data_IF_729373264928
#
_entry.id   IF_729373264928
#
_cell.length_a   1.000
_cell.length_b   1.000
_cell.length_c   1.000
_cell.angle_alpha   90.00
_cell.angle_beta   90.00
_cell.angle_gamma   90.00
#
_symmetry.space_group_name_H-M   'P 1'
#
loop_
_entity.id
_entity.type
_entity.pdbx_description
1 polymer ?
#
# COMPACT_ATOMS: atom_id res chain seq x y z
N UNK A 1 20.62 17.42 -63.09
CA UNK A 1 20.15 18.23 -61.81
C UNK A 1 20.56 17.18 -60.31
N UNK A 2 21.97 17.22 -59.79
CA UNK A 2 22.94 18.01 -59.41
C UNK A 2 23.69 17.14 -58.76
N UNK A 3 24.95 17.56 -59.03
CA UNK A 3 25.99 18.29 -58.66
C UNK A 3 26.74 18.16 -57.22
N UNK A 4 27.78 17.26 -57.69
CA UNK A 4 28.70 17.53 -56.24
C UNK A 4 29.65 18.24 -55.79
N UNK A 5 29.30 18.46 -54.75
CA UNK A 5 30.01 19.45 -53.98
C UNK A 5 30.79 19.23 -53.15
N UNK A 6 32.01 20.08 -53.36
CA UNK A 6 33.39 20.01 -53.28
C UNK A 6 33.76 20.84 -51.81
N UNK A 7 34.43 19.90 -51.46
CA UNK A 7 34.46 20.29 -49.43
C UNK A 7 36.02 21.29 -49.96
N UNK A 8 35.35 22.44 -49.28
CA UNK A 8 36.50 23.51 -49.03
C UNK A 8 37.12 23.78 -47.34
N UNK A 9 38.34 24.39 -48.07
CA UNK A 9 39.35 23.65 -46.48
C UNK A 9 39.48 24.41 -45.16
N UNK A 10 38.68 25.20 -45.01
CA UNK A 10 38.61 26.41 -43.98
C UNK A 10 37.48 25.80 -42.82
N UNK A 11 37.68 25.11 -42.05
CA UNK A 11 37.03 24.48 -40.82
C UNK A 11 38.06 23.85 -39.94
N UNK A 12 39.64 23.68 -40.39
CA UNK A 12 40.40 22.88 -39.55
C UNK A 12 41.08 23.66 -38.76
N UNK A 13 40.83 25.03 -38.74
CA UNK A 13 41.54 25.70 -37.84
C UNK A 13 40.60 26.47 -36.82
N UNK A 14 39.42 26.07 -35.82
CA UNK A 14 38.98 26.85 -34.62
C UNK A 14 37.85 25.50 -34.26
N UNK A 15 38.47 24.65 -33.64
CA UNK A 15 38.31 23.90 -32.39
C UNK A 15 39.44 22.94 -32.20
N UNK A 16 40.40 23.65 -31.33
CA UNK A 16 41.43 22.97 -30.69
C UNK A 16 42.13 24.10 -29.20
N UNK A 17 41.12 24.46 -29.23
CA UNK A 17 41.14 25.51 -27.91
C UNK A 17 40.83 24.88 -26.58
N UNK A 18 41.24 24.14 -25.72
CA UNK A 18 41.53 23.68 -24.62
C UNK A 18 40.34 23.60 -23.26
N UNK A 19 40.70 21.85 -23.55
CA UNK A 19 40.09 21.38 -21.87
C UNK A 19 41.27 22.48 -20.89
N UNK A 20 40.59 23.52 -20.67
CA UNK A 20 40.82 24.15 -19.37
C UNK A 20 39.97 23.78 -18.02
N UNK A 21 40.34 23.02 -17.71
CA UNK A 21 40.24 22.94 -16.13
C UNK A 21 39.22 23.96 -15.77
N UNK A 22 38.06 24.01 -15.31
CA UNK A 22 37.84 25.60 -14.32
C UNK A 22 37.02 24.56 -13.37
N UNK A 23 37.93 24.57 -12.15
CA UNK A 23 37.20 24.19 -11.08
C UNK A 23 36.36 25.10 -10.31
N UNK A 24 35.33 24.71 -10.71
CA UNK A 24 33.87 24.42 -10.25
C UNK A 24 33.84 24.33 -8.43
N UNK A 25 34.36 25.27 -7.85
CA UNK A 25 33.97 24.58 -6.23
C UNK A 25 32.84 24.82 -6.17
N UNK A 26 32.18 23.74 -6.38
CA UNK A 26 30.86 23.75 -5.96
C UNK A 26 30.56 23.58 -4.11
N UNK A 27 30.17 25.02 -3.53
CA UNK A 27 30.09 24.97 -2.10
C UNK A 27 30.00 23.51 -1.14
N UNK A 28 30.60 23.22 0.17
CA UNK A 28 30.31 21.97 0.93
C UNK A 28 29.05 22.43 1.47
N UNK A 29 28.59 23.57 1.54
CA UNK A 29 27.04 23.45 2.11
C UNK A 29 25.89 23.44 1.00
N UNK A 30 26.56 23.33 0.13
CA UNK A 30 25.42 23.32 -1.02
C UNK A 30 25.63 21.12 -1.40
N UNK A 31 26.81 20.74 -1.16
CA UNK A 31 26.84 19.18 -1.08
C UNK A 31 26.16 19.03 -0.35
N UNK A 32 26.01 19.61 1.15
CA UNK A 32 25.30 18.92 2.28
C UNK A 32 24.02 19.32 2.43
N UNK A 33 23.48 19.85 2.01
CA UNK A 33 22.61 20.65 1.77
C UNK A 33 21.41 19.85 0.69
N UNK A 34 21.95 19.21 -0.34
CA UNK A 34 21.65 18.67 -1.77
C UNK A 34 22.00 17.31 -0.81
N UNK A 35 22.93 16.46 0.47
CA UNK A 35 22.73 14.90 0.93
C UNK A 35 21.81 15.28 1.87
N UNK A 36 21.47 16.19 2.82
CA UNK A 36 20.40 16.26 4.18
C UNK A 36 18.76 16.22 3.00
N UNK A 37 18.95 16.77 1.88
CA UNK A 37 17.73 16.69 0.86
C UNK A 37 17.22 15.45 0.53
N UNK A 38 19.03 14.77 -0.28
CA UNK A 38 18.74 13.58 -0.99
C UNK A 38 18.76 12.32 0.55
N UNK A 39 18.98 12.71 1.41
CA UNK A 39 18.80 11.96 2.85
C UNK A 39 17.30 12.05 3.26
N UNK A 40 16.75 13.23 3.28
CA UNK A 40 15.43 13.18 3.54
C UNK A 40 14.64 12.98 2.17
N UNK A 41 14.94 12.78 1.22
CA UNK A 41 14.50 12.19 0.24
C UNK A 41 14.75 10.56 -0.42
N UNK A 42 15.07 9.79 0.71
CA UNK A 42 15.05 8.69 1.08
C UNK A 42 13.37 8.83 1.14
N UNK A 43 12.42 8.48 0.09
CA UNK A 43 11.46 8.69 0.41
C UNK A 43 10.64 8.21 1.83
N UNK A 44 9.69 8.64 2.50
CA UNK A 44 9.14 8.27 3.79
C UNK A 44 8.75 6.63 2.83
N UNK A 45 9.18 5.55 3.05
CA UNK A 45 8.64 4.15 2.50
C UNK A 45 7.86 3.54 3.63
N UNK A 46 7.40 4.40 4.25
CA UNK A 46 5.99 3.68 5.37
C UNK A 46 5.08 4.10 5.37
N UNK A 47 4.23 3.24 6.15
CA UNK A 47 2.68 3.63 5.60
C UNK A 47 1.81 2.66 6.63
N UNK A 48 0.74 2.94 7.02
CA UNK A 48 -0.12 2.86 7.87
C UNK A 48 -1.48 1.88 7.80
N UNK A 49 -1.76 1.11 8.33
CA UNK A 49 -2.64 0.27 7.95
C UNK A 49 -3.53 -0.42 9.47
N UNK A 50 -4.73 -0.19 9.44
CA UNK A 50 -5.34 -0.54 10.87
C UNK A 50 -5.39 -2.23 11.14
N UNK A 51 -5.11 -2.56 12.18
CA UNK A 51 -5.40 -3.75 12.71
C UNK A 51 -7.20 -4.28 12.84
N UNK A 52 -7.28 -5.16 12.73
CA UNK A 52 -9.33 -5.46 12.34
C UNK A 52 -9.83 -6.59 13.34
N UNK A 53 -10.31 -6.27 14.44
CA UNK A 53 -11.51 -7.03 15.17
C UNK A 53 -12.43 -7.82 13.97
N UNK A 54 -12.55 -8.64 14.27
CA UNK A 54 -14.33 -9.52 12.88
C UNK A 54 -14.96 -10.15 14.13
N UNK A 55 -16.13 -9.73 14.48
CA UNK A 55 -16.56 -10.47 15.60
C UNK A 55 -17.72 -11.12 14.75
N UNK A 56 -18.49 -11.62 15.13
CA UNK A 56 -19.79 -12.22 14.92
C UNK A 56 -20.76 -11.68 15.79
N UNK A 57 -21.61 -11.46 15.38
CA UNK A 57 -23.26 -11.16 15.67
C UNK A 57 -24.22 -11.72 15.66
N UNK A 58 -24.93 -12.03 15.66
CA UNK A 58 -25.97 -13.19 16.42
C UNK A 58 -27.04 -12.32 16.61
N UNK A 59 -28.41 -12.18 15.94
CA UNK A 59 -29.63 -11.80 16.14
C UNK A 59 -30.43 -12.32 17.50
N UNK A 60 -31.13 -12.15 19.03
CA UNK A 60 -31.29 -12.40 19.59
C UNK A 60 -32.44 -13.40 19.36
N UNK A 61 -32.48 -14.92 19.81
CA UNK A 61 -33.91 -15.50 19.49
C UNK A 61 -33.45 -16.07 17.72
N UNK A 62 -32.97 -15.84 16.76
CA UNK A 62 -32.46 -16.20 15.74
C UNK A 62 -32.04 -17.73 16.20
N UNK A 63 -32.25 -18.98 14.92
CA UNK A 63 -31.44 -19.53 14.57
C UNK A 63 -30.39 -20.03 14.24
N UNK A 64 -29.00 -19.93 14.15
CA UNK A 64 -27.57 -19.55 13.50
C UNK A 64 -27.38 -21.01 12.77
N UNK A 65 -27.00 -21.35 11.38
CA UNK A 65 -26.50 -22.33 10.63
C UNK A 65 -25.45 -22.52 10.51
N UNK A 66 -24.40 -21.41 10.25
CA UNK A 66 -23.44 -21.81 10.25
C UNK A 66 -22.16 -22.24 11.09
N UNK A 67 -22.92 -22.07 12.65
CA UNK A 67 -22.02 -22.95 13.91
C UNK A 67 -21.43 -21.87 14.15
N UNK A 68 -21.70 -20.03 13.94
CA UNK A 68 -20.72 -19.11 14.64
C UNK A 68 -21.88 -18.82 15.79
N UNK A 69 -21.25 -18.28 16.92
CA UNK A 69 -21.27 -18.20 18.26
C UNK A 69 -21.36 -17.07 18.42
N UNK A 70 -22.10 -16.06 19.41
CA UNK A 70 -21.99 -14.78 19.50
C UNK A 70 -21.08 -14.04 20.21
N UNK A 71 -19.97 -13.84 19.74
CA UNK A 71 -18.91 -13.15 20.13
C UNK A 71 -17.64 -14.05 19.57
N UNK A 72 -17.30 -15.10 18.66
CA UNK A 72 -16.89 -15.54 18.39
C UNK A 72 -16.36 -14.41 17.38
N UNK A 73 -14.25 -14.67 17.25
CA UNK A 73 -13.92 -13.65 17.01
C UNK A 73 -12.45 -13.75 16.25
N UNK A 74 -12.20 -13.22 15.24
CA UNK A 74 -10.36 -13.65 14.80
C UNK A 74 -10.02 -11.77 14.63
N UNK A 75 -8.48 -11.53 15.11
CA UNK A 75 -8.51 -10.47 15.14
C UNK A 75 -7.10 -10.35 13.78
N UNK A 76 -6.95 -9.55 12.91
CA UNK A 76 -6.18 -9.47 11.53
C UNK A 76 -5.34 -8.29 12.21
N UNK A 77 -3.87 -9.13 12.06
CA UNK A 77 -2.74 -8.06 12.34
C UNK A 77 -1.94 -8.13 11.24
N UNK A 78 -1.47 -7.16 10.74
CA UNK A 78 -1.60 -6.77 9.40
C UNK A 78 -1.77 -7.31 8.47
N UNK A 79 -1.58 -8.51 8.22
CA UNK A 79 -1.91 -9.41 7.16
C UNK A 79 -2.64 -11.01 7.98
N UNK A 80 -2.01 -11.05 8.79
CA UNK A 80 -2.23 -12.05 9.51
C UNK A 80 -3.07 -12.04 10.46
N UNK A 81 -4.14 -13.33 10.29
CA UNK A 81 -5.38 -14.03 10.86
C UNK A 81 -5.02 -14.50 12.21
N UNK A 82 -5.62 -14.17 13.18
CA UNK A 82 -5.29 -15.00 14.48
C UNK A 82 -6.80 -15.19 15.01
N UNK A 83 -7.23 -16.74 15.55
CA UNK A 83 -8.61 -16.81 16.36
C UNK A 83 -8.29 -17.52 17.93
N UNK A 84 -8.98 -16.98 18.95
CA UNK A 84 -8.73 -17.55 19.90
C UNK A 84 -8.34 -18.88 19.72
N UNK A 85 -7.83 -19.53 20.84
CA UNK A 85 -7.50 -21.08 21.18
C UNK A 85 -8.68 -21.87 21.15
N UNK A 86 -8.72 -22.46 20.80
CA UNK A 86 -9.64 -23.55 20.37
C UNK A 86 -10.96 -23.11 19.25
N UNK A 87 -10.98 -21.84 19.21
CA UNK A 87 -12.32 -21.16 18.04
C UNK A 87 -12.00 -21.85 16.85
N UNK A 88 -13.06 -22.55 16.12
CA UNK A 88 -13.44 -22.42 15.03
C UNK A 88 -13.96 -21.28 14.26
N UNK A 89 -13.39 -21.29 13.00
CA UNK A 89 -14.67 -19.87 12.44
C UNK A 89 -14.92 -20.53 11.19
N UNK A 90 -16.10 -20.51 10.56
CA UNK A 90 -16.67 -21.02 9.59
C UNK A 90 -16.03 -20.64 8.29
N UNK A 91 -15.33 -21.53 7.32
CA UNK A 91 -14.47 -21.13 6.33
C UNK A 91 -16.14 -20.64 5.04
N UNK A 92 -16.96 -20.73 5.07
CA UNK A 92 -17.88 -19.81 4.62
C UNK A 92 -18.21 -18.52 5.12
N UNK A 93 -18.51 -18.18 6.43
CA UNK A 93 -18.32 -16.80 7.00
C UNK A 93 -17.27 -15.77 6.62
N UNK A 94 -15.96 -16.41 6.84
CA UNK A 94 -14.75 -16.11 5.87
C UNK A 94 -15.10 -16.18 4.80
N UNK A 95 -15.51 -16.42 3.83
CA UNK A 95 -15.17 -16.44 2.30
C UNK A 95 -15.99 -15.21 1.96
N UNK A 96 -17.13 -14.74 3.05
CA UNK A 96 -17.69 -13.43 2.32
C UNK A 96 -17.07 -12.29 3.08
N UNK A 97 -16.45 -11.95 4.19
CA UNK A 97 -15.45 -11.33 4.35
C UNK A 97 -14.38 -10.38 4.07
N UNK A 98 -13.72 -11.95 3.58
CA UNK A 98 -11.99 -11.67 3.34
C UNK A 98 -11.96 -10.72 2.11
N UNK A 99 -12.90 -10.61 1.05
CA UNK A 99 -13.05 -9.66 0.15
C UNK A 99 -12.73 -8.36 0.78
N UNK A 100 -13.34 -7.77 1.68
CA UNK A 100 -13.58 -6.72 2.06
C UNK A 100 -12.28 -5.99 3.47
N UNK A 101 -11.24 -7.15 3.64
CA UNK A 101 -10.83 -7.06 4.69
C UNK A 101 -9.42 -5.67 4.43
N UNK A 102 -8.93 -5.71 3.51
CA UNK A 102 -7.70 -4.73 2.57
C UNK A 102 -8.36 -3.51 2.60
N UNK A 103 -9.63 -3.65 1.99
CA UNK A 103 -10.04 -2.34 2.05
C UNK A 103 -10.70 -1.39 3.24
N UNK A 104 -11.01 -2.27 4.12
CA UNK A 104 -10.91 -1.88 5.71
C UNK A 104 -9.77 -1.63 6.34
N UNK A 105 -8.55 -1.97 6.31
CA UNK A 105 -7.67 -1.66 6.60
C UNK A 105 -6.44 -0.15 6.40
N UNK A 106 -7.79 0.42 5.10
CA UNK A 106 -7.36 1.49 5.00
C UNK A 106 -7.67 2.71 4.98
N UNK A 107 -7.72 3.99 4.77
CA UNK A 107 -8.49 4.92 5.02
C UNK A 107 -9.16 4.75 4.41
N UNK A 108 -10.07 5.33 4.21
CA UNK A 108 -11.05 5.56 3.39
C UNK A 108 -12.04 6.87 3.54
N UNK A 109 -12.57 6.99 2.52
CA UNK A 109 -12.94 8.38 1.98
C UNK A 109 -14.03 8.64 3.03
N UNK A 110 -14.76 9.53 3.49
CA UNK A 110 -15.64 9.76 4.44
C UNK A 110 -17.10 9.79 3.89
N UNK A 111 -17.33 9.92 2.75
CA UNK A 111 -18.76 9.43 1.72
C UNK A 111 -18.42 8.28 1.31
N UNK A 112 -17.58 7.79 1.77
CA UNK A 112 -17.72 5.86 0.52
C UNK A 112 -18.21 5.25 1.63
N UNK A 113 -19.29 4.22 1.50
CA UNK A 113 -20.20 3.25 2.09
C UNK A 113 -19.29 2.21 3.05
N UNK A 114 -18.04 2.31 2.42
CA UNK A 114 -16.68 1.40 2.96
C UNK A 114 -16.12 1.97 4.10
N UNK A 115 -16.52 3.29 4.63
CA UNK A 115 -16.37 4.38 5.93
C UNK A 115 -17.29 4.02 6.41
N UNK A 116 -18.24 3.19 6.27
CA UNK A 116 -19.31 3.77 7.26
C UNK A 116 -20.04 1.83 7.61
N UNK A 117 -20.31 1.16 6.83
CA UNK A 117 -20.67 0.28 6.23
C UNK A 117 -20.39 -1.35 7.39
N UNK A 118 -19.96 -1.27 8.80
CA UNK A 118 -18.83 -2.66 9.31
C UNK A 118 -19.54 -3.74 9.51
N UNK A 119 -21.24 -3.95 8.78
CA UNK A 119 -21.66 -5.62 8.84
C UNK A 119 -21.50 -6.73 8.08
N UNK A 120 -21.13 -7.55 8.19
CA UNK A 120 -21.40 -8.52 6.79
C UNK A 120 -22.06 -9.37 6.95
N UNK A 121 -23.14 -9.82 5.98
CA UNK A 121 -24.11 -11.01 5.64
C UNK A 121 -23.12 -12.60 5.61
N UNK A 122 -23.88 -13.07 7.31
CA UNK A 122 -23.81 -15.09 6.20
C UNK A 122 -23.87 -15.02 4.90
N UNK A 123 -23.10 -15.50 4.12
CA UNK A 123 -23.69 -16.35 2.97
C UNK A 123 -24.83 -17.25 2.58
N UNK A 124 -25.01 -17.87 3.88
CA UNK A 124 -26.39 -18.48 3.69
C UNK A 124 -27.51 -17.49 4.14
N UNK A 125 -28.75 -17.75 2.83
CA UNK A 125 -29.40 -16.57 3.04
C UNK A 125 -30.53 -17.00 4.22
N UNK A 126 -30.69 -17.91 4.76
CA UNK A 126 -31.32 -18.50 6.07
C UNK A 126 -30.75 -18.64 7.46
N UNK A 127 -29.10 -18.01 7.54
CA UNK A 127 -28.61 -17.58 8.56
C UNK A 127 -28.49 -16.77 8.58
N UNK A 128 -29.25 -15.67 10.02
CA UNK A 128 -29.32 -14.46 10.49
C UNK A 128 -27.96 -13.74 11.16
N UNK A 129 -26.83 -14.05 10.66
CA UNK A 129 -25.68 -14.26 12.09
C UNK A 129 -24.50 -12.97 11.17
N UNK A 130 -24.46 -12.22 11.34
CA UNK A 130 -23.41 -11.27 10.42
C UNK A 130 -22.10 -11.34 11.09
N UNK A 131 -21.30 -10.21 10.87
CA UNK A 131 -19.64 -10.25 10.65
C UNK A 131 -19.37 -8.66 10.76
N UNK A 132 -18.96 -8.33 11.94
CA UNK A 132 -18.72 -6.88 12.36
C UNK A 132 -17.36 -6.61 12.50
N UNK A 133 -17.07 -5.49 11.22
CA UNK A 133 -15.51 -4.99 11.23
C UNK A 133 -14.96 -3.94 12.10
N UNK A 134 -14.04 -4.12 12.87
CA UNK A 134 -14.08 -2.87 13.73
C UNK A 134 -12.15 -2.67 14.00
N UNK A 135 -11.68 -1.48 13.27
CA UNK A 135 -10.52 -0.87 13.23
C UNK A 135 -10.22 -0.92 14.65
N UNK A 136 -9.28 -1.71 15.46
CA UNK A 136 -8.84 -1.31 16.68
C UNK A 136 -7.22 -0.72 17.06
N UNK A 137 -6.37 -0.83 16.06
CA UNK A 137 -5.10 -0.16 16.21
C UNK A 137 -4.37 0.42 14.92
N UNK A 138 -3.38 0.73 14.73
CA UNK A 138 -2.92 0.99 13.80
C UNK A 138 -1.50 0.48 13.78
N UNK A 139 -0.49 -0.06 12.66
CA UNK A 139 0.65 -0.47 12.83
C UNK A 139 1.21 0.03 11.34
N UNK A 140 2.11 0.60 11.44
CA UNK A 140 2.99 0.71 10.31
C UNK A 140 4.14 0.19 9.79
N UNK A 141 4.32 0.20 8.40
CA UNK A 141 4.88 -0.68 7.37
C UNK A 141 5.64 -0.25 6.50
N UNK A 142 7.07 -0.72 6.15
CA UNK A 142 7.94 -0.21 5.02
C UNK A 142 7.30 -1.19 3.89
N UNK A 143 7.41 -0.05 2.68
CA UNK A 143 7.32 -0.51 1.32
C UNK A 143 8.15 -2.11 0.94
N UNK A 144 9.41 -1.72 1.20
CA UNK A 144 10.51 -2.67 1.07
C UNK A 144 10.54 -3.74 1.65
N UNK A 145 9.97 -3.78 2.99
CA UNK A 145 9.58 -5.02 3.42
C UNK A 145 8.24 -5.99 3.13
N UNK A 146 7.46 -4.95 2.40
CA UNK A 146 6.28 -5.95 1.78
C UNK A 146 6.35 -5.69 0.70
N UNK A 147 6.74 -5.58 -0.49
CA UNK A 147 7.37 -5.67 -2.04
C UNK A 147 8.66 -5.60 -1.97
N UNK A 148 9.15 -7.02 -3.55
CA UNK A 148 10.17 -6.50 -4.01
C UNK A 148 10.20 -5.44 -5.55
N UNK A 149 8.73 -5.07 -5.38
CA UNK A 149 9.04 -3.66 -6.61
C UNK A 149 9.37 -2.40 -6.09
N UNK A 150 10.25 -1.73 -6.46
CA UNK A 150 10.35 -0.79 -6.15
C UNK A 150 9.54 0.57 -6.17
N UNK A 151 9.58 1.84 -5.55
CA UNK A 151 8.33 2.82 -5.34
C UNK A 151 8.45 3.49 -6.63
N UNK A 152 9.18 3.38 -7.84
CA UNK A 152 9.06 4.00 -8.83
C UNK A 152 8.79 2.92 -10.02
N UNK A 153 8.87 1.94 -9.43
CA UNK A 153 9.15 0.56 -10.64
C UNK A 153 7.58 0.47 -11.33
N UNK A 154 6.60 1.11 -10.88
CA UNK A 154 5.07 0.55 -11.45
C UNK A 154 4.58 2.38 -11.94
N UNK A 155 5.63 3.00 -12.56
CA UNK A 155 5.20 4.65 -12.51
C UNK A 155 5.93 4.93 -14.57
N UNK A 156 6.50 3.74 -14.98
CA UNK A 156 6.90 3.71 -16.09
C UNK A 156 5.87 3.49 -17.12
N UNK A 157 5.15 4.14 -17.20
CA UNK A 157 4.16 3.99 -18.33
C UNK A 157 3.79 5.61 -19.09
#
# INVERSE_FOLDING_TARGET
VIGAFKMSRDLACILSAQVQSTDIKVPRKDFERSREILGSAMAEDSFELYDLKVEVVCPPGEKIYCGAKEGDHFILRGEMLHLPQGQGFSIYSLSAVLPLLAAKQRPTHANDWMSTDALVACPDPNCKSQLKITQIGRREFSHAETTAVPLDGNHAS
#
